data_IF_150354155605
#
_entry.id   IF_150354155605
#
_cell.length_a   1.000
_cell.length_b   1.000
_cell.length_c   1.000
_cell.angle_alpha   90.00
_cell.angle_beta   90.00
_cell.angle_gamma   90.00
#
_symmetry.space_group_name_H-M   'P 1'
#
loop_
_entity.id
_entity.type
_entity.pdbx_description
1 polymer ?
#
# COMPACT_ATOMS: atom_id res chain seq x y z
N UNK A 1 19.46 6.04 -4.40
CA UNK A 1 18.67 7.37 -4.89
C UNK A 1 18.03 8.27 -4.32
N UNK A 2 17.95 9.87 -5.39
CA UNK A 2 18.00 10.44 -4.49
C UNK A 2 16.28 10.90 -3.42
N UNK A 3 16.24 11.27 -2.37
CA UNK A 3 15.32 11.22 -1.98
C UNK A 3 13.70 12.48 -1.77
N UNK A 4 13.75 12.92 -3.33
CA UNK A 4 13.14 13.46 -4.02
C UNK A 4 12.51 12.50 -4.96
N UNK A 5 12.94 11.71 -5.73
CA UNK A 5 12.54 10.65 -6.44
C UNK A 5 11.67 9.70 -5.58
N UNK A 6 11.97 9.12 -4.69
CA UNK A 6 11.04 8.57 -3.64
C UNK A 6 9.78 9.02 -3.06
N UNK A 7 10.06 10.60 -2.85
CA UNK A 7 8.83 10.67 -2.39
C UNK A 7 7.99 11.38 -3.69
N UNK A 8 8.34 11.36 -4.67
CA UNK A 8 7.92 11.80 -5.91
C UNK A 8 6.86 10.52 -5.99
N UNK A 9 7.54 9.25 -6.35
CA UNK A 9 6.86 7.93 -6.11
C UNK A 9 6.07 7.63 -5.34
N UNK A 10 6.35 8.36 -3.95
CA UNK A 10 5.66 7.50 -2.98
C UNK A 10 4.03 8.89 -2.86
N UNK A 11 4.03 9.80 -3.74
CA UNK A 11 2.90 10.64 -4.24
C UNK A 11 1.90 9.83 -5.15
N UNK A 12 2.94 9.33 -6.12
CA UNK A 12 2.22 8.87 -7.39
C UNK A 12 1.91 7.83 -7.09
N UNK A 13 2.29 6.81 -6.51
CA UNK A 13 1.46 5.71 -5.62
C UNK A 13 0.54 6.16 -5.17
N UNK A 14 0.24 6.99 -4.48
CA UNK A 14 -1.06 7.26 -3.82
C UNK A 14 -1.80 7.29 -4.71
N UNK A 15 -1.37 8.50 -5.69
CA UNK A 15 -2.68 9.20 -6.13
C UNK A 15 -3.18 8.17 -7.49
N UNK A 16 -2.48 6.94 -7.59
CA UNK A 16 -2.97 5.75 -8.75
C UNK A 16 -3.30 4.44 -7.95
N UNK A 17 -3.07 4.63 -6.35
CA UNK A 17 -4.02 3.86 -6.01
C UNK A 17 -5.28 4.21 -5.44
N UNK A 18 -5.43 5.48 -5.41
CA UNK A 18 -6.66 6.23 -5.28
C UNK A 18 -7.63 5.84 -6.27
N UNK A 19 -6.79 5.90 -8.05
CA UNK A 19 -6.99 6.37 -9.11
C UNK A 19 -7.90 4.82 -9.19
N UNK A 20 -7.05 3.80 -8.96
CA UNK A 20 -7.51 2.74 -9.03
C UNK A 20 -8.53 2.19 -8.11
N UNK A 21 -8.88 2.54 -7.00
CA UNK A 21 -9.89 1.76 -6.23
C UNK A 21 -11.31 2.58 -6.53
N UNK A 22 -11.55 3.73 -7.86
CA UNK A 22 -12.47 4.61 -8.04
C UNK A 22 -13.47 3.84 -8.55
N UNK A 23 -12.77 2.96 -9.51
CA UNK A 23 -13.65 1.92 -10.30
C UNK A 23 -14.34 0.91 -9.76
N UNK A 24 -13.18 0.37 -8.90
CA UNK A 24 -14.11 -0.55 -7.50
C UNK A 24 -15.38 -0.48 -6.89
N UNK A 25 -15.01 1.15 -6.37
CA UNK A 25 -15.86 1.68 -5.72
C UNK A 25 -17.13 1.66 -6.60
N UNK A 26 -17.05 2.28 -8.11
CA UNK A 26 -18.56 2.64 -8.51
C UNK A 26 -19.02 1.58 -9.29
N UNK A 27 -18.49 0.81 -9.35
CA UNK A 27 -18.63 -0.64 -10.61
C UNK A 27 -18.76 -2.27 -9.75
N UNK A 28 -18.30 -2.10 -8.77
CA UNK A 28 -18.02 -3.56 -7.48
C UNK A 28 -17.98 -4.52 -7.96
N UNK A 29 -16.98 -4.55 -9.11
CA UNK A 29 -16.62 -5.77 -9.99
C UNK A 29 -15.33 -6.00 -9.92
N UNK A 30 -15.07 -7.63 -9.49
CA UNK A 30 -13.49 -8.48 -9.46
C UNK A 30 -12.52 -7.45 -10.02
N UNK A 31 -12.36 -7.53 -11.59
CA UNK A 31 -11.30 -7.22 -12.29
C UNK A 31 -10.77 -5.83 -11.81
N UNK A 32 -11.61 -5.01 -11.32
CA UNK A 32 -11.36 -3.43 -10.61
C UNK A 32 -10.46 -3.66 -9.47
N UNK A 33 -11.15 -4.71 -8.40
CA UNK A 33 -10.85 -4.68 -7.45
C UNK A 33 -9.21 -5.87 -7.37
N UNK A 34 -9.09 -6.69 -8.40
CA UNK A 34 -8.00 -6.99 -9.07
C UNK A 34 -6.71 -6.06 -9.01
N UNK A 35 -7.28 -5.03 -9.91
CA UNK A 35 -6.31 -4.27 -10.40
C UNK A 35 -6.40 -3.10 -9.39
N UNK A 36 -6.58 -2.49 -8.02
CA UNK A 36 -6.85 -2.21 -7.40
C UNK A 36 -5.82 -2.70 -6.20
N UNK A 37 -5.85 -3.94 -5.78
CA UNK A 37 -5.29 -4.53 -5.07
C UNK A 37 -3.66 -5.06 -5.77
N UNK A 38 -3.62 -5.01 -7.05
CA UNK A 38 -2.05 -5.27 -7.13
C UNK A 38 -1.40 -3.85 -7.30
N UNK A 39 -2.04 -2.75 -7.65
CA UNK A 39 -1.44 -1.86 -7.60
C UNK A 39 -1.43 -1.05 -5.98
N UNK A 40 -2.21 -1.42 -5.23
CA UNK A 40 -1.64 -0.77 -3.83
C UNK A 40 -0.57 -2.09 -3.22
N UNK A 41 -0.48 -3.61 -3.86
CA UNK A 41 0.48 -4.12 -3.17
C UNK A 41 2.02 -3.75 -3.44
N UNK A 42 1.74 -2.77 -5.10
CA UNK A 42 3.39 -2.97 -5.61
C UNK A 42 3.90 -1.41 -4.83
N UNK A 43 2.95 -0.48 -4.67
CA UNK A 43 3.54 0.32 -4.38
C UNK A 43 3.56 0.14 -2.63
N UNK A 44 2.95 -0.31 -2.15
CA UNK A 44 3.12 -0.30 -0.51
C UNK A 44 3.81 -1.63 0.26
N UNK A 45 4.32 -2.37 -0.96
CA UNK A 45 5.42 -3.57 -0.54
C UNK A 45 7.04 -2.35 -0.73
N UNK A 46 6.80 -1.60 -1.32
CA UNK A 46 8.18 -0.55 -1.10
C UNK A 46 8.23 0.13 0.40
N UNK A 47 7.46 0.78 0.86
CA UNK A 47 7.08 1.03 1.99
C UNK A 47 6.96 0.32 3.36
N UNK A 48 6.51 -0.67 2.92
CA UNK A 48 6.73 -1.99 3.88
C UNK A 48 8.19 -2.23 4.10
N UNK A 49 8.93 -2.57 3.60
CA UNK A 49 10.37 -2.92 3.00
C UNK A 49 11.35 -1.79 3.50
N UNK A 50 10.80 -0.38 3.45
CA UNK A 50 11.62 0.37 3.95
C UNK A 50 11.49 0.88 5.54
N UNK A 51 10.06 0.65 6.08
CA UNK A 51 9.89 0.79 7.27
C UNK A 51 9.88 -0.44 8.11
N UNK A 52 9.87 -1.78 7.83
CA UNK A 52 10.27 -2.46 8.58
C UNK A 52 11.54 -3.36 8.26
N UNK A 53 12.09 -3.80 7.11
CA UNK A 53 13.32 -4.44 6.72
C UNK A 53 14.36 -3.18 6.66
N UNK A 54 14.28 -1.96 6.36
CA UNK A 54 15.09 -1.09 6.56
C UNK A 54 16.01 -0.67 5.39
N UNK A 55 15.34 -1.48 4.19
CA UNK A 55 16.12 -2.15 2.89
C UNK A 55 14.50 -1.55 1.85
N UNK A 56 15.52 -1.34 0.61
CA UNK A 56 14.74 -0.68 -0.27
C UNK A 56 15.68 -2.15 -1.75
N UNK A 57 13.66 -2.81 -1.85
CA UNK A 57 13.50 -3.58 -2.88
C UNK A 57 13.81 -3.18 -4.19
N UNK A 58 14.72 -4.08 -4.69
CA UNK A 58 15.14 -3.34 -6.30
C UNK A 58 14.10 -4.02 -7.14
N UNK A 59 13.14 -4.50 -7.27
CA UNK A 59 12.58 -5.54 -8.38
C UNK A 59 10.65 -4.59 -8.81
N UNK A 60 10.76 -3.61 -8.16
CA UNK A 60 9.68 -3.30 -8.42
C UNK A 60 9.69 -1.47 -9.26
N UNK A 61 9.81 -0.96 -8.78
CA UNK A 61 9.69 0.76 -9.52
C UNK A 61 11.41 1.52 -9.62
N UNK A 62 12.87 0.71 -8.86
CA UNK A 62 13.77 1.32 -8.84
C UNK A 62 14.82 0.16 -9.02
N UNK A 63 14.84 0.12 -10.65
CA UNK A 63 16.26 -0.30 -11.67
C UNK A 63 17.34 0.96 -11.36
N UNK A 64 17.47 1.63 -10.45
CA UNK A 64 17.73 2.89 -10.60
C UNK A 64 19.15 3.29 -9.33
N UNK A 65 19.30 2.36 -8.71
CA UNK A 65 20.86 2.45 -8.00
C UNK A 65 21.20 1.20 -7.09
N UNK A 66 22.24 0.48 -7.47
CA UNK A 66 23.38 -0.45 -7.01
C UNK A 66 23.61 0.21 -5.89
N UNK A 67 23.31 1.18 -5.36
CA UNK A 67 23.47 1.82 -4.35
C UNK A 67 22.21 1.34 -2.99
N UNK A 68 22.23 0.83 -2.45
CA UNK A 68 21.37 0.94 -0.89
C UNK A 68 22.00 2.13 -0.45
N UNK A 69 21.23 2.81 0.18
CA UNK A 69 21.08 4.48 0.75
C UNK A 69 20.97 3.75 1.99
N UNK A 70 21.33 4.29 3.18
CA UNK A 70 20.61 4.13 4.36
C UNK A 70 19.92 4.45 4.89
N UNK A 71 18.70 3.88 5.48
CA UNK A 71 17.31 4.50 5.59
C UNK A 71 17.19 4.83 7.30
N UNK A 72 17.39 6.34 7.34
CA UNK A 72 17.56 7.02 8.50
C UNK A 72 16.52 6.92 8.98
N UNK A 73 16.05 7.14 10.22
CA UNK A 73 14.73 7.59 11.11
C UNK A 73 13.55 8.39 10.35
N UNK A 74 14.21 9.26 9.75
CA UNK A 74 13.19 10.14 8.87
C UNK A 74 12.38 9.75 7.67
N UNK A 75 13.43 8.64 6.94
CA UNK A 75 13.15 8.12 5.70
C UNK A 75 11.66 6.69 5.97
N UNK A 76 11.91 5.94 7.45
CA UNK A 76 11.07 5.59 7.95
C UNK A 76 9.57 5.92 8.43
N UNK A 77 9.48 7.18 8.59
CA UNK A 77 8.68 7.94 9.31
C UNK A 77 7.81 7.85 8.17
N UNK A 78 8.48 8.85 6.78
CA UNK A 78 7.50 8.57 5.82
C UNK A 78 7.69 7.66 5.66
N UNK A 79 8.29 6.10 5.44
CA UNK A 79 7.71 5.38 4.80
C UNK A 79 6.35 4.64 5.52
N UNK A 80 5.99 4.53 6.75
CA UNK A 80 5.25 4.74 8.13
C UNK A 80 3.94 5.81 7.31
N UNK A 81 3.89 6.74 7.37
CA UNK A 81 3.23 7.79 6.49
C UNK A 81 2.48 7.90 5.59
N UNK A 82 3.27 6.93 4.31
CA UNK A 82 2.65 6.58 2.77
C UNK A 82 2.10 5.05 3.18
N UNK A 83 2.72 4.46 4.23
CA UNK A 83 1.49 3.01 4.17
C UNK A 83 0.20 3.68 4.75
N UNK A 84 0.30 4.28 5.70
CA UNK A 84 -1.03 5.52 6.29
C UNK A 84 -2.00 5.95 5.24
N UNK A 85 -1.56 6.23 4.56
CA UNK A 85 -2.39 7.38 3.12
C UNK A 85 -2.83 6.33 2.67
N UNK A 86 -1.93 5.41 2.25
CA UNK A 86 -2.40 4.24 1.12
C UNK A 86 -3.75 3.32 1.32
N UNK A 87 -2.99 2.78 2.96
CA UNK A 87 -4.13 2.35 3.48
C UNK A 87 -5.81 2.85 3.66
N UNK A 88 -6.46 4.31 3.90
CA UNK A 88 -7.16 5.46 3.24
C UNK A 88 -7.70 5.17 2.20
N UNK A 89 -7.05 4.45 1.13
CA UNK A 89 -7.43 4.28 -0.08
C UNK A 89 -8.39 2.84 -0.27
N UNK A 90 -8.53 2.56 0.52
CA UNK A 90 -9.25 1.10 0.56
C UNK A 90 -10.34 1.05 0.45
N UNK A 91 -11.39 0.50 -0.79
CA UNK A 91 -12.51 1.01 -0.93
C UNK A 91 -13.20 0.23 -0.06
N UNK A 92 -14.46 1.15 0.45
CA UNK A 92 -14.73 0.52 1.80
C UNK A 92 -16.08 -0.68 2.32
N UNK A 93 -16.25 -0.63 0.61
CA UNK A 93 -17.48 -1.63 0.69
C UNK A 93 -17.08 -3.22 0.90
N UNK A 94 -15.57 -3.64 0.98
CA UNK A 94 -15.07 -5.29 1.35
C UNK A 94 -14.66 -4.56 3.17
N UNK A 95 -13.81 -3.42 3.41
CA UNK A 95 -13.28 -3.22 4.59
C UNK A 95 -14.19 -3.86 5.91
N UNK A 96 -15.34 -3.02 5.79
CA UNK A 96 -17.03 -3.90 6.73
C UNK A 96 -16.93 -5.07 6.55
N UNK A 97 -16.68 -6.01 5.02
CA UNK A 97 -17.01 -6.86 5.49
C UNK A 97 -15.79 -8.35 5.98
N UNK A 98 -14.62 -7.57 6.09
CA UNK A 98 -13.52 -8.47 6.10
C UNK A 98 -13.59 -8.22 7.88
N UNK A 99 -14.31 -6.89 8.51
CA UNK A 99 -13.68 -6.98 9.61
C UNK A 99 -15.10 -7.58 9.86
N UNK A 100 -16.24 -7.78 9.75
CA UNK A 100 -17.51 -9.13 9.87
C UNK A 100 -16.82 -10.32 10.13
N UNK A 101 -15.82 -10.65 8.92
CA UNK A 101 -15.36 -12.31 8.74
C UNK A 101 -14.89 -12.41 10.05
N UNK A 102 -13.68 -11.56 10.06
CA UNK A 102 -12.85 -11.57 11.57
C UNK A 102 -13.42 -11.73 12.61
N UNK A 103 -14.56 -11.07 12.92
CA UNK A 103 -15.38 -10.77 14.07
C UNK A 103 -16.33 -12.08 14.68
N UNK A 104 -16.31 -12.69 13.26
CA UNK A 104 -17.39 -13.98 13.44
C UNK A 104 -16.46 -15.23 13.57
N UNK A 105 -14.90 -14.88 13.15
CA UNK A 105 -14.12 -16.21 13.28
C UNK A 105 -13.52 -15.75 14.78
N UNK A 106 -13.33 -14.62 15.44
CA UNK A 106 -12.72 -14.16 16.76
C UNK A 106 -13.64 -14.87 17.90
N UNK A 107 -15.02 -14.20 17.57
CA UNK A 107 -16.27 -14.55 18.61
C UNK A 107 -17.25 -15.63 17.77
N UNK A 108 -17.45 -16.62 17.77
CA UNK A 108 -17.85 -17.72 16.84
C UNK A 108 -19.30 -17.69 17.79
N UNK A 109 -19.97 -17.52 17.20
CA UNK A 109 -21.41 -17.36 17.76
C UNK A 109 -21.71 -18.95 18.28
N UNK A 110 -21.53 -18.70 19.93
CA UNK A 110 -21.96 -19.76 20.45
C UNK A 110 -23.50 -20.10 20.91
N UNK A 111 -24.41 -20.18 19.97
CA UNK A 111 -25.74 -21.06 20.73
C UNK A 111 -25.94 -22.20 20.43
#
# INVERSE_FOLDING_TARGET
MTMLIYFFMSILGVYLTHKASLPYTKNNKAPYFILWAIVYVFFNAQQYSMFFDKEVLSYWFFPLSDTSFEINGWIQANALFFLIINTATIPPSKVGRWFRISKGLLFPNRN
#
